data_IF_797577235787
#
_entry.id   IF_797577235787
#
_cell.length_a   1.000
_cell.length_b   1.000
_cell.length_c   1.000
_cell.angle_alpha   90.00
_cell.angle_beta   90.00
_cell.angle_gamma   90.00
#
_symmetry.space_group_name_H-M   'P 1'
#
loop_
_entity.id
_entity.type
_entity.pdbx_description
1 polymer ?
#
# COMPACT_ATOMS: atom_id res chain seq x y z
N UNK A 1 -38.18 44.49 48.65
CA UNK A 1 -38.10 45.27 47.99
C UNK A 1 -38.07 44.72 46.51
N UNK A 2 -39.05 44.64 45.28
CA UNK A 2 -39.64 44.13 44.20
C UNK A 2 -38.11 44.70 43.29
N UNK A 3 -37.44 43.62 42.45
CA UNK A 3 -36.52 43.95 41.13
C UNK A 3 -36.92 42.63 40.42
N UNK A 4 -38.02 43.24 39.69
CA UNK A 4 -38.37 42.46 38.28
C UNK A 4 -37.57 43.60 36.83
N UNK A 5 -37.06 42.45 36.31
CA UNK A 5 -36.52 43.08 35.21
C UNK A 5 -35.63 41.86 33.83
N UNK A 6 -36.61 41.76 32.80
CA UNK A 6 -36.48 41.63 31.50
C UNK A 6 -34.86 40.58 31.36
N UNK A 7 -34.90 39.74 30.69
CA UNK A 7 -35.40 39.14 29.46
C UNK A 7 -34.41 39.73 28.24
N UNK A 8 -33.55 38.55 27.87
CA UNK A 8 -32.99 38.46 26.80
C UNK A 8 -32.59 37.19 26.20
N UNK A 9 -33.22 37.20 25.33
CA UNK A 9 -33.05 35.55 24.58
C UNK A 9 -31.83 36.41 23.43
N UNK A 10 -30.91 35.41 24.05
CA UNK A 10 -30.04 35.60 22.95
C UNK A 10 -30.27 34.35 22.20
N UNK A 11 -30.34 34.19 21.09
CA UNK A 11 -30.66 33.75 19.46
C UNK A 11 -29.23 33.35 19.16
N UNK A 12 -28.60 31.84 19.96
CA UNK A 12 -27.46 31.94 19.32
C UNK A 12 -27.56 31.11 17.87
N UNK A 13 -28.18 31.73 16.89
CA UNK A 13 -27.90 31.04 15.65
C UNK A 13 -26.63 29.79 15.13
N UNK A 14 -26.43 28.71 15.56
CA UNK A 14 -25.45 27.40 15.31
C UNK A 14 -25.76 27.46 13.59
N UNK A 15 -24.37 27.45 12.86
CA UNK A 15 -24.09 27.88 11.77
C UNK A 15 -24.85 26.57 11.31
N UNK A 16 -25.89 26.14 10.23
CA UNK A 16 -26.03 25.00 9.80
C UNK A 16 -25.20 24.24 9.12
N UNK A 17 -24.09 23.50 9.53
CA UNK A 17 -23.25 22.41 8.84
C UNK A 17 -24.13 21.61 7.80
N UNK A 18 -23.67 22.30 6.44
CA UNK A 18 -23.52 21.77 5.18
C UNK A 18 -22.86 19.95 5.21
N UNK A 19 -23.80 19.18 5.62
CA UNK A 19 -22.74 17.59 5.78
C UNK A 19 -22.72 17.29 4.32
N UNK A 20 -21.25 17.62 3.71
CA UNK A 20 -20.39 16.97 2.63
C UNK A 20 -20.45 15.55 2.42
N UNK A 21 -21.17 15.45 1.61
CA UNK A 21 -21.09 13.84 1.37
C UNK A 21 -19.72 13.25 0.71
N UNK A 22 -19.32 12.49 2.41
CA UNK A 22 -18.09 11.75 2.29
C UNK A 22 -18.26 10.84 1.48
N UNK A 23 -17.47 10.76 -0.31
CA UNK A 23 -17.93 9.34 -0.77
C UNK A 23 -16.90 8.15 -0.21
N UNK A 24 -18.90 7.19 0.41
CA UNK A 24 -17.74 5.89 0.75
C UNK A 24 -17.09 5.30 -0.02
N UNK A 25 -15.51 5.02 0.31
CA UNK A 25 -14.66 4.34 -0.42
C UNK A 25 -15.12 3.05 0.61
N UNK A 26 -15.88 2.30 -0.56
CA UNK A 26 -16.01 0.56 -0.39
C UNK A 26 -14.87 -0.07 -0.27
N UNK A 27 -14.16 -0.45 -0.07
CA UNK A 27 -12.92 -1.53 -0.62
C UNK A 27 -13.53 -2.64 -0.40
N UNK A 28 -14.31 -2.97 -1.96
CA UNK A 28 -14.56 -4.43 -2.25
C UNK A 28 -13.24 -5.19 -2.45
N UNK A 29 -12.94 -6.68 -1.59
CA UNK A 29 -11.79 -7.20 -2.18
C UNK A 29 -12.44 -7.55 -3.34
N UNK A 30 -11.93 -7.13 -4.41
CA UNK A 30 -11.98 -7.60 -5.91
C UNK A 30 -10.89 -8.58 -5.81
N UNK A 31 -10.76 -9.97 -5.65
CA UNK A 31 -10.04 -11.23 -5.61
C UNK A 31 -9.64 -10.79 -7.36
N UNK A 32 -8.16 -10.67 -7.64
CA UNK A 32 -7.73 -10.70 -9.07
C UNK A 32 -8.01 -12.05 -9.49
N UNK A 33 -8.82 -12.51 -10.36
CA UNK A 33 -9.15 -13.92 -11.08
C UNK A 33 -7.55 -13.62 -12.26
N UNK A 34 -7.01 -14.15 -11.77
CA UNK A 34 -5.84 -14.52 -12.86
C UNK A 34 -6.47 -15.24 -13.98
N UNK A 35 -7.23 -14.73 -15.15
CA UNK A 35 -7.59 -15.05 -16.25
C UNK A 35 -6.46 -15.67 -17.23
N UNK A 36 -6.61 -16.81 -16.66
CA UNK A 36 -4.81 -17.80 -17.97
C UNK A 36 -6.38 -18.31 -18.29
N UNK A 37 -6.93 -18.08 -19.26
CA UNK A 37 -7.94 -18.73 -20.01
C UNK A 37 -7.75 -19.00 -21.82
N UNK A 38 -7.48 -20.06 -22.51
CA UNK A 38 -7.46 -19.92 -23.46
C UNK A 38 -9.27 -19.89 -24.36
N UNK A 39 -8.88 -19.77 -25.17
CA UNK A 39 -10.18 -19.20 -26.51
C UNK A 39 -10.26 -21.11 -27.03
N UNK A 40 -11.38 -21.87 -26.83
CA UNK A 40 -11.32 -22.77 -27.81
C UNK A 40 -11.84 -22.24 -29.64
N UNK A 41 -11.79 -23.53 -30.53
CA UNK A 41 -11.47 -23.29 -31.67
C UNK A 41 -13.76 -23.18 -32.05
N UNK A 42 -14.21 -22.58 -31.07
CA UNK A 42 -15.64 -22.32 -30.70
C UNK A 42 -16.10 -21.05 -31.02
N UNK A 43 -15.10 -19.70 -30.20
CA UNK A 43 -15.03 -19.02 -29.68
C UNK A 43 -15.54 -18.95 -27.95
N UNK A 44 -15.57 -19.97 -27.26
CA UNK A 44 -15.81 -19.75 -25.79
C UNK A 44 -14.78 -19.64 -24.81
N UNK A 45 -14.65 -18.93 -24.05
CA UNK A 45 -13.54 -18.91 -23.00
C UNK A 45 -13.73 -20.07 -22.13
N UNK A 46 -12.50 -20.67 -21.91
CA UNK A 46 -12.08 -22.28 -20.59
C UNK A 46 -11.81 -21.31 -19.47
N UNK A 47 -12.37 -21.04 -18.91
CA UNK A 47 -11.72 -20.51 -17.40
C UNK A 47 -11.30 -21.84 -16.41
N UNK A 48 -9.89 -21.77 -16.15
CA UNK A 48 -9.79 -22.54 -15.29
C UNK A 48 -9.91 -22.08 -13.82
N UNK A 49 -10.35 -21.88 -13.17
CA UNK A 49 -9.89 -21.59 -11.72
C UNK A 49 -9.50 -22.72 -10.70
N UNK A 50 -8.24 -22.06 -10.29
CA UNK A 50 -7.79 -22.93 -9.00
C UNK A 50 -8.49 -22.80 -7.72
N UNK A 51 -8.41 -23.90 -7.10
CA UNK A 51 -9.66 -24.10 -5.98
C UNK A 51 -9.21 -23.18 -4.92
N UNK A 52 -8.88 -22.04 -5.15
CA UNK A 52 -8.82 -21.13 -3.83
C UNK A 52 -9.36 -19.70 -3.75
N UNK A 53 -9.89 -19.39 -4.98
CA UNK A 53 -11.19 -18.77 -4.68
C UNK A 53 -12.31 -19.22 -5.32
N UNK A 54 -13.21 -19.70 -4.59
CA UNK A 54 -14.79 -19.73 -4.76
C UNK A 54 -15.41 -18.70 -3.63
N UNK A 55 -15.05 -17.72 -4.16
CA UNK A 55 -16.09 -16.12 -3.58
C UNK A 55 -17.10 -15.43 -5.05
N UNK A 56 -17.31 -15.75 -5.67
CA UNK A 56 -18.49 -15.27 -6.35
C UNK A 56 -19.58 -15.78 -6.27
N UNK A 57 -20.19 -13.97 -5.05
CA UNK A 57 -21.50 -13.89 -5.32
C UNK A 57 -21.79 -13.23 -6.56
N UNK A 58 -22.11 -13.99 -7.71
CA UNK A 58 -22.22 -14.01 -8.59
C UNK A 58 -23.88 -13.62 -8.96
N UNK A 59 -24.84 -13.56 -8.22
CA UNK A 59 -26.11 -12.95 -9.06
C UNK A 59 -26.22 -12.71 -9.76
N UNK A 60 -26.20 -12.66 -10.80
CA UNK A 60 -26.20 -12.11 -12.37
C UNK A 60 -25.81 -12.89 -13.13
N UNK A 61 -26.62 -13.21 -13.62
CA UNK A 61 -27.45 -14.13 -15.07
C UNK A 61 -26.91 -13.81 -16.19
N UNK A 62 -25.62 -14.45 -16.22
CA UNK A 62 -25.29 -13.92 -17.75
C UNK A 62 -25.66 -14.97 -19.02
N UNK A 63 -27.07 -13.90 -19.38
CA UNK A 63 -27.74 -14.07 -20.82
C UNK A 63 -26.60 -13.38 -21.87
N UNK A 64 -25.11 -14.59 -22.40
CA UNK A 64 -25.13 -14.13 -23.42
C UNK A 64 -25.45 -14.52 -24.85
N UNK A 65 -26.40 -13.97 -25.40
CA UNK A 65 -26.87 -13.86 -26.24
C UNK A 65 -26.40 -13.21 -27.19
N UNK A 66 -25.73 -13.36 -27.94
CA UNK A 66 -24.72 -13.13 -29.28
C UNK A 66 -25.38 -11.86 -30.11
N UNK A 67 -25.05 -10.73 -29.99
CA UNK A 67 -24.72 -9.70 -31.51
C UNK A 67 -23.18 -8.93 -31.08
N UNK A 68 -22.41 -9.88 -32.16
CA UNK A 68 -21.17 -8.79 -32.66
C UNK A 68 -21.34 -7.55 -33.00
N UNK A 69 -21.63 -6.22 -32.36
CA UNK A 69 -21.24 -5.01 -33.16
C UNK A 69 -20.83 -4.25 -32.02
N UNK A 70 -19.62 -3.87 -31.88
CA UNK A 70 -19.47 -2.16 -31.18
C UNK A 70 -18.72 -2.51 -29.94
N UNK A 71 -17.72 -3.14 -30.21
CA UNK A 71 -16.24 -2.98 -29.24
C UNK A 71 -15.31 -2.18 -29.02
N UNK A 72 -16.04 -1.12 -29.74
CA UNK A 72 -15.19 0.71 -29.78
C UNK A 72 -16.07 1.61 -28.92
N UNK A 73 -16.77 1.22 -27.53
CA UNK A 73 -17.17 2.13 -26.05
C UNK A 73 -16.31 1.24 -25.11
N UNK A 74 -15.61 0.70 -24.49
CA UNK A 74 -14.98 0.31 -24.20
C UNK A 74 -13.39 0.54 -23.36
N UNK A 75 -13.26 1.53 -24.13
CA UNK A 75 -11.82 1.80 -24.31
C UNK A 75 -11.68 3.07 -23.98
N UNK A 76 -12.27 3.82 -22.64
CA UNK A 76 -12.23 5.16 -21.72
C UNK A 76 -12.24 4.70 -20.89
N UNK A 77 -10.89 4.83 -19.60
CA UNK A 77 -11.20 4.69 -18.48
C UNK A 77 -10.95 3.29 -17.80
N UNK A 78 -9.62 2.81 -18.37
CA UNK A 78 -8.31 1.77 -17.51
C UNK A 78 -7.71 2.64 -17.00
N UNK A 79 -7.73 3.82 -16.08
CA UNK A 79 -6.46 4.46 -15.92
C UNK A 79 -5.97 2.95 -14.50
N UNK A 80 -5.66 2.20 -14.76
CA UNK A 80 -4.66 1.19 -14.47
C UNK A 80 -2.75 1.92 -13.88
N UNK A 81 -2.91 2.67 -13.09
CA UNK A 81 -1.78 2.52 -12.32
C UNK A 81 -1.54 1.22 -11.85
N UNK A 82 -1.25 0.05 -12.22
CA UNK A 82 -0.34 -0.86 -12.29
C UNK A 82 0.79 -0.34 -11.81
N UNK A 83 0.83 0.49 -10.51
CA UNK A 83 2.03 0.98 -9.67
C UNK A 83 2.80 -1.01 -10.01
N UNK A 84 3.61 -1.30 -11.02
CA UNK A 84 4.92 -1.83 -10.79
C UNK A 84 4.85 -2.74 -9.46
N UNK A 85 5.07 -4.11 -9.39
CA UNK A 85 5.69 -4.40 -7.28
C UNK A 85 6.56 -3.28 -7.22
N UNK A 86 6.47 -2.66 -6.14
CA UNK A 86 7.77 -1.70 -5.89
C UNK A 86 8.98 -2.27 -5.47
N UNK A 87 10.02 -2.41 -6.27
CA UNK A 87 11.23 -2.69 -5.86
C UNK A 87 11.47 -3.12 -4.33
N UNK A 88 11.23 -4.33 -3.58
CA UNK A 88 11.91 -4.75 -2.34
C UNK A 88 12.95 -4.53 -2.17
N UNK A 89 13.55 -3.81 -3.29
CA UNK A 89 15.06 -3.72 -3.21
C UNK A 89 15.34 -2.28 -2.77
N UNK A 90 16.32 -1.83 -1.43
CA UNK A 90 16.62 -0.73 -1.42
C UNK A 90 17.98 -0.78 -1.68
N UNK A 91 19.02 -0.02 -2.52
CA UNK A 91 20.15 0.24 -2.84
C UNK A 91 20.51 1.34 -1.44
N UNK A 92 22.01 1.39 -1.05
CA UNK A 92 22.32 2.10 0.09
C UNK A 92 23.87 2.57 -0.90
N UNK A 93 23.76 4.26 -1.37
CA UNK A 93 24.72 4.46 -2.51
C UNK A 93 25.64 5.48 -1.43
N UNK A 94 26.46 6.29 -1.74
CA UNK A 94 27.42 7.00 -0.93
C UNK A 94 26.19 8.63 -0.76
N UNK A 95 24.71 8.79 -1.18
CA UNK A 95 24.18 9.36 -0.86
C UNK A 95 23.30 9.13 0.05
N UNK A 96 22.88 7.88 0.69
CA UNK A 96 22.37 7.26 1.54
C UNK A 96 21.64 6.25 1.07
N UNK A 97 20.05 5.76 1.13
CA UNK A 97 19.22 4.72 1.23
C UNK A 97 18.11 5.43 -0.37
N UNK A 98 17.79 4.68 -1.51
CA UNK A 98 17.21 4.50 -2.18
C UNK A 98 16.43 3.70 -2.79
N UNK A 99 15.25 3.23 -2.73
CA UNK A 99 14.41 4.76 -2.30
C UNK A 99 14.53 4.65 -0.71
N UNK A 100 14.50 5.99 -0.14
CA UNK A 100 14.28 6.44 1.08
C UNK A 100 12.89 6.08 1.34
N UNK A 101 11.44 6.24 1.35
CA UNK A 101 10.58 5.38 1.48
C UNK A 101 10.28 4.06 0.31
N UNK A 102 9.77 3.16 0.95
CA UNK A 102 9.28 2.14 0.81
C UNK A 102 8.22 1.88 1.16
N UNK A 103 6.77 1.62 0.38
CA UNK A 103 5.54 0.82 0.85
C UNK A 103 5.26 -0.31 0.25
N UNK A 104 5.25 -1.33 1.82
CA UNK A 104 5.12 -2.93 1.51
C UNK A 104 4.04 -3.88 1.64
N UNK A 105 3.38 -4.18 0.75
CA UNK A 105 2.38 -5.23 1.75
C UNK A 105 3.02 -6.10 3.26
N UNK A 106 1.83 -6.45 3.73
CA UNK A 106 2.35 -7.37 5.30
C UNK A 106 2.74 -8.98 4.55
N UNK A 107 3.83 -9.82 5.05
CA UNK A 107 4.65 -10.23 4.61
C UNK A 107 5.54 -9.93 3.66
N UNK A 108 6.38 -9.15 3.07
CA UNK A 108 6.96 -8.69 2.09
C UNK A 108 8.53 -8.88 2.40
N UNK A 109 9.28 -9.49 1.84
CA UNK A 109 10.54 -9.41 1.78
C UNK A 109 11.42 -8.01 1.73
N UNK A 110 11.93 -7.52 1.99
CA UNK A 110 12.97 -6.14 1.97
C UNK A 110 14.16 -6.36 1.84
N UNK A 111 15.00 -6.03 0.84
CA UNK A 111 16.33 -6.31 0.47
C UNK A 111 17.45 -5.71 0.71
N UNK A 112 18.11 -4.63 1.57
CA UNK A 112 19.44 -3.91 1.08
C UNK A 112 20.46 -4.33 0.70
N UNK A 113 20.84 -3.68 -0.56
CA UNK A 113 22.15 -3.66 -1.20
C UNK A 113 22.67 -2.80 -1.07
N UNK A 114 23.98 -2.71 -0.19
CA UNK A 114 25.37 -1.55 -0.30
C UNK A 114 26.13 -1.78 -0.88
N UNK A 115 26.01 -0.42 -1.73
CA UNK A 115 26.89 0.13 -2.82
C UNK A 115 27.15 1.64 -2.77
N UNK A 116 27.77 1.58 -0.94
CA UNK A 116 28.23 2.79 -1.13
C UNK A 116 29.44 2.85 -1.03
N UNK A 117 30.23 2.35 -1.33
CA UNK A 117 31.97 2.24 -1.56
C UNK A 117 32.43 1.60 0.02
N UNK A 118 31.37 2.17 1.23
CA UNK A 118 31.98 1.97 2.84
C UNK A 118 30.52 0.63 3.68
N UNK A 119 31.61 0.32 4.54
CA UNK A 119 30.61 -0.46 5.61
C UNK A 119 29.54 0.51 6.11
N UNK A 120 28.29 -0.29 6.07
CA UNK A 120 27.15 0.42 6.73
C UNK A 120 26.21 -0.54 7.60
N UNK A 121 25.57 0.17 8.25
CA UNK A 121 24.32 -0.82 9.34
C UNK A 121 23.32 -0.47 9.29
N UNK A 122 22.58 -1.07 8.72
CA UNK A 122 20.65 -0.67 8.87
C UNK A 122 20.18 -1.21 9.93
N UNK A 123 19.77 -0.31 10.86
CA UNK A 123 19.20 0.22 12.05
C UNK A 123 17.91 0.44 12.83
N UNK A 124 16.91 -0.22 13.09
CA UNK A 124 15.92 0.10 13.64
C UNK A 124 16.13 1.90 14.46
N UNK A 125 14.89 2.65 14.15
CA UNK A 125 14.96 4.11 15.18
C UNK A 125 14.50 3.38 16.56
N UNK A 126 14.34 3.90 17.40
CA UNK A 126 15.42 5.51 17.67
C UNK A 126 16.72 5.31 17.73
N UNK A 127 17.57 5.65 17.65
CA UNK A 127 19.33 5.63 17.70
C UNK A 127 19.48 6.36 19.12
N UNK A 128 20.52 5.47 19.75
CA UNK A 128 21.22 4.16 19.82
C UNK A 128 20.26 3.05 20.16
N UNK A 129 19.38 2.87 20.64
CA UNK A 129 18.54 2.22 21.47
C UNK A 129 17.80 0.48 20.51
N UNK A 130 17.28 1.38 19.11
CA UNK A 130 17.02 0.45 18.22
C UNK A 130 15.85 -0.09 18.42
N UNK A 131 14.82 0.57 19.16
CA UNK A 131 13.66 -0.47 20.09
C UNK A 131 12.65 -0.49 19.04
N UNK A 132 12.09 0.47 18.35
CA UNK A 132 11.15 0.12 17.27
C UNK A 132 10.78 -1.27 16.67
N UNK A 133 11.68 -1.32 16.35
CA UNK A 133 12.06 -3.06 15.39
C UNK A 133 13.45 -3.38 15.45
N UNK A 134 13.50 -4.01 16.77
CA UNK A 134 15.38 -4.70 17.16
C UNK A 134 15.16 -5.72 16.22
N UNK A 135 14.80 -6.71 15.66
CA UNK A 135 14.94 -7.76 14.47
C UNK A 135 15.79 -7.45 13.21
N UNK A 136 15.42 -5.73 12.96
CA UNK A 136 15.51 -4.89 11.74
C UNK A 136 17.01 -4.90 11.61
N UNK A 137 17.71 -4.95 12.88
CA UNK A 137 19.43 -4.53 13.00
C UNK A 137 19.94 -5.40 12.08
N UNK A 138 20.54 -5.30 10.97
CA UNK A 138 21.34 -5.95 10.18
C UNK A 138 22.93 -6.37 10.93
N UNK A 139 23.12 -5.66 11.87
CA UNK A 139 24.90 -5.56 12.13
C UNK A 139 25.36 -5.09 10.54
N UNK A 140 27.01 -5.09 10.66
CA UNK A 140 27.46 -4.59 9.55
C UNK A 140 27.58 -5.14 8.67
N UNK A 141 27.47 -4.49 7.16
CA UNK A 141 27.00 -4.69 6.13
C UNK A 141 28.12 -4.32 5.30
N UNK A 142 29.07 -4.93 4.47
CA UNK A 142 30.20 -4.51 3.55
C UNK A 142 29.97 -4.10 2.60
N UNK A 143 30.57 -2.73 1.49
CA UNK A 143 30.35 -2.81 0.43
C UNK A 143 30.26 -4.28 -0.76
N UNK A 144 29.00 -4.25 -1.45
CA UNK A 144 28.14 -4.89 -2.07
C UNK A 144 27.83 -6.38 -1.91
N UNK A 145 27.68 -6.41 -0.49
CA UNK A 145 26.99 -7.24 0.50
C UNK A 145 25.36 -6.89 0.73
N UNK A 146 24.61 -7.73 1.11
CA UNK A 146 22.98 -7.68 1.28
C UNK A 146 22.42 -8.18 2.16
N UNK A 147 21.38 -7.58 3.02
CA UNK A 147 20.53 -7.89 3.99
C UNK A 147 19.03 -8.13 3.81
N UNK A 148 18.34 -9.01 4.34
CA UNK A 148 16.85 -8.96 3.99
C UNK A 148 16.21 -9.26 5.26
N UNK A 149 15.30 -8.24 5.51
CA UNK A 149 13.97 -8.66 6.62
C UNK A 149 12.84 -8.65 5.68
N UNK A 150 11.72 -9.63 6.70
CA UNK A 150 10.27 -10.06 5.81
C UNK A 150 9.25 -9.01 7.12
N UNK A 151 8.71 -7.92 6.64
CA UNK A 151 8.28 -7.50 7.37
C UNK A 151 6.29 -8.46 7.40
N UNK A 152 6.10 -8.67 8.52
CA UNK A 152 4.94 -9.03 8.80
C UNK A 152 3.92 -8.14 9.66
N UNK A 153 4.55 -7.27 10.36
CA UNK A 153 3.34 -6.21 11.11
C UNK A 153 3.18 -4.90 10.27
N UNK A 154 2.18 -4.75 10.31
CA UNK A 154 1.67 -3.57 10.04
C UNK A 154 2.05 -2.14 10.38
N UNK A 155 2.50 -1.27 10.02
CA UNK A 155 3.20 0.00 10.52
C UNK A 155 3.86 0.63 9.31
N UNK A 156 4.63 1.84 10.55
CA UNK A 156 5.76 2.64 9.99
C UNK A 156 7.12 1.99 10.45
N UNK A 157 7.95 1.93 9.85
CA UNK A 157 8.95 1.44 10.52
C UNK A 157 10.15 2.15 10.20
N UNK A 158 10.74 3.17 11.17
CA UNK A 158 11.53 3.57 10.79
C UNK A 158 13.06 3.27 10.85
N UNK A 159 14.05 3.74 10.17
CA UNK A 159 15.61 2.59 10.16
C UNK A 159 16.69 4.11 9.62
N UNK A 160 17.79 3.84 10.08
CA UNK A 160 19.03 4.65 9.69
C UNK A 160 20.69 3.68 9.72
N UNK A 161 21.23 4.49 9.02
CA UNK A 161 22.66 3.64 9.06
C UNK A 161 23.21 4.05 10.53
N UNK A 162 23.43 3.00 11.40
CA UNK A 162 24.04 2.97 12.66
C UNK A 162 25.32 4.26 12.61
N UNK A 163 26.27 3.77 11.22
CA UNK A 163 27.52 4.77 11.02
C UNK A 163 27.59 6.05 11.46
N UNK A 164 26.47 6.44 10.37
CA UNK A 164 25.83 8.07 10.20
C UNK A 164 24.14 7.72 10.42
N UNK A 165 23.63 8.25 11.44
CA UNK A 165 22.25 8.74 11.32
C UNK A 165 21.41 9.55 11.35
N UNK A 166 22.39 10.31 10.34
CA UNK A 166 21.60 11.23 9.43
C UNK A 166 20.89 10.81 8.35
N UNK A 167 21.37 9.35 7.70
CA UNK A 167 21.01 8.66 6.66
C UNK A 167 19.77 7.97 7.14
N UNK A 168 18.72 8.46 6.49
CA UNK A 168 17.35 7.54 7.45
C UNK A 168 16.36 7.00 6.24
N UNK A 169 15.80 6.08 6.36
CA UNK A 169 15.02 5.50 5.42
C UNK A 169 13.44 5.45 6.83
N UNK A 170 12.30 4.94 5.54
CA UNK A 170 11.13 4.32 6.11
C UNK A 170 10.12 3.14 4.80
N UNK A 171 10.06 2.42 5.90
CA UNK A 171 9.18 0.91 4.95
C UNK A 171 8.23 1.50 5.95
N UNK A 172 7.27 1.48 5.01
CA UNK A 172 5.62 1.26 5.70
C UNK A 172 4.85 -0.19 5.09
N UNK A 173 4.00 -1.00 5.86
CA UNK A 173 3.46 -1.65 5.68
C UNK A 173 2.07 -2.15 6.36
N UNK A 174 1.10 -2.66 5.10
CA UNK A 174 -0.14 -2.29 4.23
C UNK A 174 -0.78 -3.36 4.09
#
# INVERSE_FOLDING_TARGET
>A
MRKKLLGFAVILALPLALAACAPTNSNTNVATIDLVGNINERGNLNVNLSPANQNLNASGNLNANTNATNINAVNQNINTNTSSPASTTITITSSGFSPKNLTVKSGSAVTWKNSSGGTVEVASDPHPTHTDLPDLNSGSLANGASYTYTFSKLGTWGYHDHFDPTVKGTVVVE
#
